data_IF_307377243774
#
_entry.id   IF_307377243774
#
_cell.length_a   1.000
_cell.length_b   1.000
_cell.length_c   1.000
_cell.angle_alpha   90.00
_cell.angle_beta   90.00
_cell.angle_gamma   90.00
#
_symmetry.space_group_name_H-M   'P 1'
#
loop_
_entity.id
_entity.type
_entity.pdbx_description
1 polymer ?
#
# COMPACT_ATOMS: atom_id res chain seq x y z
N UNK A 1 -10.41 -40.61 40.57
CA UNK A 1 -9.20 -41.07 40.59
C UNK A 1 -8.24 -40.74 39.02
N UNK A 2 -8.18 -39.33 39.09
CA UNK A 2 -7.16 -39.11 37.86
C UNK A 2 -7.31 -39.90 36.18
N UNK A 3 -7.93 -39.00 35.53
CA UNK A 3 -7.50 -39.09 34.42
C UNK A 3 -7.00 -37.84 33.86
N UNK A 4 -6.41 -37.13 34.45
CA UNK A 4 -4.94 -36.55 33.62
C UNK A 4 -4.92 -36.23 32.05
N UNK A 5 -4.92 -34.94 32.12
CA UNK A 5 -5.13 -34.22 31.06
C UNK A 5 -4.25 -35.02 30.19
N UNK A 6 -4.83 -34.68 29.07
CA UNK A 6 -4.39 -34.82 27.90
C UNK A 6 -4.98 -33.76 26.16
N UNK A 7 -4.19 -33.01 26.35
CA UNK A 7 -4.15 -31.99 25.61
C UNK A 7 -4.11 -32.23 24.17
N UNK A 8 -4.76 -32.95 23.64
CA UNK A 8 -5.18 -33.29 22.40
C UNK A 8 -5.29 -31.97 21.16
N UNK A 9 -4.65 -31.80 20.73
CA UNK A 9 -4.11 -30.88 19.67
C UNK A 9 -5.55 -30.64 18.92
N UNK A 10 -6.09 -30.20 18.33
CA UNK A 10 -6.88 -30.14 17.02
C UNK A 10 -5.93 -30.64 16.07
N UNK A 11 -6.34 -31.43 15.20
CA UNK A 11 -5.54 -32.46 14.90
C UNK A 11 -6.08 -32.12 13.54
N UNK A 12 -5.37 -30.80 12.64
CA UNK A 12 -5.81 -30.38 11.07
C UNK A 12 -5.98 -31.60 10.18
N UNK A 13 -7.09 -31.93 9.93
CA UNK A 13 -6.85 -32.74 8.85
C UNK A 13 -6.22 -32.82 7.37
N UNK A 14 -6.08 -33.98 7.12
CA UNK A 14 -4.80 -33.65 6.01
C UNK A 14 -5.50 -32.96 4.57
N UNK A 15 -6.79 -32.27 4.24
CA UNK A 15 -7.67 -31.87 3.64
C UNK A 15 -6.90 -30.16 3.50
N UNK A 16 -7.17 -29.61 4.96
CA UNK A 16 -7.04 -28.46 5.23
C UNK A 16 -5.31 -28.53 5.61
N UNK A 17 -4.26 -29.66 5.70
CA UNK A 17 -3.03 -28.84 5.31
C UNK A 17 -2.85 -28.90 3.30
N UNK A 18 -3.21 -29.98 2.96
CA UNK A 18 -3.72 -30.18 1.21
C UNK A 18 -3.74 -28.45 0.89
N UNK A 19 -5.16 -27.83 1.29
CA UNK A 19 -5.46 -26.69 0.64
C UNK A 19 -4.61 -25.49 1.12
N UNK A 20 -3.98 -25.30 2.59
CA UNK A 20 -2.92 -24.64 3.31
C UNK A 20 -1.98 -24.48 2.07
N UNK A 21 -1.55 -25.97 1.73
CA UNK A 21 -0.27 -26.12 0.52
C UNK A 21 -0.32 -25.32 -0.48
N UNK A 22 -1.59 -25.97 -0.98
CA UNK A 22 -1.91 -24.94 -2.61
C UNK A 22 -2.03 -23.38 -2.63
N UNK A 23 -2.11 -22.81 -1.14
CA UNK A 23 -2.99 -21.47 -1.21
C UNK A 23 -0.92 -20.76 -0.92
N UNK A 24 -0.55 -21.70 -0.33
CA UNK A 24 1.22 -21.46 0.13
C UNK A 24 1.73 -21.14 -1.38
N UNK A 25 1.18 -21.82 -2.12
CA UNK A 25 2.21 -22.34 -3.42
C UNK A 25 1.35 -20.66 -4.22
N UNK A 26 0.59 -21.07 -4.54
CA UNK A 26 -0.51 -19.88 -4.75
C UNK A 26 0.26 -18.61 -4.96
N UNK A 27 0.03 -18.31 -3.60
CA UNK A 27 0.60 -16.83 -2.79
C UNK A 27 2.19 -17.08 -3.07
N UNK A 28 3.14 -18.03 -3.18
CA UNK A 28 4.62 -17.87 -3.95
C UNK A 28 4.82 -17.91 -4.84
N UNK A 29 4.18 -18.03 -5.80
CA UNK A 29 3.91 -17.74 -7.25
C UNK A 29 3.73 -16.69 -7.38
N UNK A 30 2.79 -15.83 -6.58
CA UNK A 30 2.40 -14.17 -6.81
C UNK A 30 3.17 -13.25 -6.01
N UNK A 31 3.95 -13.65 -5.08
CA UNK A 31 5.36 -13.01 -4.59
C UNK A 31 7.07 -13.28 -5.68
N UNK A 32 6.80 -13.90 -6.27
CA UNK A 32 8.11 -14.60 -7.44
C UNK A 32 7.75 -13.89 -8.49
N UNK A 33 6.56 -13.02 -8.62
CA UNK A 33 6.94 -12.29 -10.24
C UNK A 33 7.42 -11.03 -10.05
N UNK A 34 8.78 -10.89 -10.72
CA UNK A 34 9.51 -9.72 -10.39
C UNK A 34 8.52 -8.64 -11.07
N UNK A 35 7.73 -7.81 -9.91
CA UNK A 35 7.14 -6.61 -10.80
C UNK A 35 8.07 -5.37 -11.34
N UNK A 36 7.38 -4.93 -12.86
CA UNK A 36 8.41 -4.52 -13.80
C UNK A 36 7.42 -3.49 -14.06
N UNK A 37 6.66 -2.99 -13.56
CA UNK A 37 5.66 -1.95 -13.63
C UNK A 37 5.55 -0.21 -13.95
N UNK A 38 5.51 0.34 -15.04
CA UNK A 38 6.07 1.56 -15.01
C UNK A 38 5.03 1.96 -13.78
N UNK A 39 3.52 1.95 -13.69
CA UNK A 39 2.60 2.14 -13.00
C UNK A 39 2.46 2.33 -11.51
N UNK A 40 3.26 1.62 -10.97
CA UNK A 40 3.91 1.72 -9.36
C UNK A 40 4.61 3.11 -9.21
N UNK A 41 5.59 3.07 -10.29
CA UNK A 41 6.86 3.08 -10.60
C UNK A 41 5.94 5.10 -10.50
N UNK A 42 5.43 5.46 -11.71
CA UNK A 42 4.10 6.66 -11.76
C UNK A 42 3.50 7.05 -10.48
N UNK A 43 3.00 5.89 -9.55
CA UNK A 43 2.61 6.37 -8.65
C UNK A 43 3.50 6.61 -7.36
N UNK A 44 4.59 6.46 -7.07
CA UNK A 44 5.53 6.02 -5.88
C UNK A 44 6.09 8.15 -6.57
N UNK A 45 6.46 8.32 -7.76
CA UNK A 45 7.00 9.47 -8.33
C UNK A 45 5.85 10.47 -7.89
N UNK A 46 4.64 10.66 -8.72
CA UNK A 46 3.53 11.29 -8.36
C UNK A 46 3.44 11.55 -6.62
N UNK A 47 3.50 10.42 -5.82
CA UNK A 47 3.24 10.79 -4.30
C UNK A 47 4.24 11.68 -3.75
N UNK A 48 5.53 11.19 -4.32
CA UNK A 48 6.55 12.02 -4.06
C UNK A 48 6.55 13.26 -4.71
N UNK A 49 6.30 13.59 -5.92
CA UNK A 49 6.00 15.15 -5.94
C UNK A 49 5.05 15.66 -5.23
N UNK A 50 3.23 15.04 -5.09
CA UNK A 50 2.86 15.88 -3.74
C UNK A 50 3.13 16.48 -2.55
N UNK A 51 4.37 15.03 -2.19
CA UNK A 51 4.37 15.76 -0.79
C UNK A 51 5.84 16.90 -0.53
N UNK A 52 6.68 16.96 -2.15
CA UNK A 52 7.59 17.77 -2.74
C UNK A 52 6.72 19.38 -2.60
N UNK A 53 5.82 19.27 -3.17
CA UNK A 53 4.67 20.39 -3.71
C UNK A 53 4.12 20.84 -2.41
N UNK A 54 3.53 20.30 -1.50
CA UNK A 54 2.77 20.75 -0.58
C UNK A 54 3.46 20.49 0.71
N UNK A 55 4.44 19.52 1.06
CA UNK A 55 5.19 19.53 2.21
C UNK A 55 4.16 18.66 3.39
N UNK A 56 5.11 17.80 4.23
CA UNK A 56 4.34 16.52 4.83
C UNK A 56 3.97 17.15 6.06
N UNK A 57 3.62 18.52 6.60
CA UNK A 57 2.51 18.98 7.59
C UNK A 57 0.93 19.08 6.61
N UNK A 58 1.28 19.28 5.52
CA UNK A 58 0.01 19.58 4.93
C UNK A 58 -1.02 18.04 5.34
N UNK A 59 -0.47 16.82 5.48
CA UNK A 59 -0.98 15.65 5.51
C UNK A 59 -1.64 15.36 7.34
N UNK A 60 -0.19 15.80 8.30
CA UNK A 60 -0.57 15.61 9.50
C UNK A 60 -1.72 16.15 9.99
N UNK A 61 -2.29 17.60 9.85
CA UNK A 61 -3.46 17.58 9.70
C UNK A 61 -5.11 17.42 9.40
N UNK A 62 -4.93 16.17 8.50
CA UNK A 62 -5.95 16.14 7.60
C UNK A 62 -6.84 14.49 8.84
N UNK A 63 -8.34 15.12 8.72
CA UNK A 63 -9.08 13.93 9.58
C UNK A 63 -9.57 12.92 8.31
N UNK A 64 -9.88 12.08 8.86
CA UNK A 64 -10.56 10.73 7.93
C UNK A 64 -11.36 11.06 6.86
N UNK A 65 -12.37 12.43 6.75
CA UNK A 65 -13.10 12.65 5.62
C UNK A 65 -12.40 13.58 4.90
N UNK A 66 -11.28 14.65 5.30
CA UNK A 66 -10.55 15.29 4.42
C UNK A 66 -10.30 14.55 2.98
N UNK A 67 -9.74 12.81 3.93
CA UNK A 67 -9.08 12.20 3.05
C UNK A 67 -10.14 11.78 1.48
N UNK A 68 -10.84 10.87 2.25
CA UNK A 68 -12.43 10.64 1.54
C UNK A 68 -12.45 11.97 0.61
N UNK A 69 -12.66 13.09 0.65
CA UNK A 69 -12.71 14.17 -0.07
C UNK A 69 -11.73 14.47 -1.31
N UNK A 70 -10.61 14.32 -1.09
CA UNK A 70 -9.76 14.70 -1.54
C UNK A 70 -9.52 13.21 -3.05
N UNK A 71 -9.55 12.05 -2.55
CA UNK A 71 -9.89 10.88 -2.99
C UNK A 71 -11.15 10.87 -4.16
N UNK A 72 -12.10 11.22 -3.82
CA UNK A 72 -13.68 11.62 -4.02
C UNK A 72 -13.41 12.18 -5.48
N UNK A 73 -12.61 13.88 -4.71
CA UNK A 73 -12.69 14.43 -5.59
C UNK A 73 -11.58 14.37 -7.28
N UNK A 74 -10.40 13.70 -6.92
CA UNK A 74 -9.15 13.57 -7.85
C UNK A 74 -9.81 12.11 -8.50
N UNK A 75 -10.80 11.45 -8.03
CA UNK A 75 -11.09 10.08 -8.87
C UNK A 75 -12.21 10.66 -9.52
N UNK A 76 -12.66 11.46 -9.25
CA UNK A 76 -14.21 12.35 -9.87
C UNK A 76 -13.62 13.33 -11.23
N UNK A 77 -12.06 13.60 -11.05
CA UNK A 77 -11.63 14.11 -12.34
C UNK A 77 -11.43 13.13 -13.06
N UNK A 78 -10.72 11.85 -12.91
CA UNK A 78 -10.24 11.21 -13.44
C UNK A 78 -11.34 10.46 -14.39
N UNK A 79 -12.48 10.04 -14.14
CA UNK A 79 -13.84 9.82 -14.69
C UNK A 79 -14.51 10.89 -15.59
N UNK A 80 -14.38 12.24 -15.27
CA UNK A 80 -14.90 13.37 -15.88
C UNK A 80 -13.24 13.29 -17.17
N UNK A 81 -12.49 13.52 -17.41
CA UNK A 81 -11.53 12.90 -18.41
C UNK A 81 -11.87 11.88 -19.31
N UNK A 82 -11.92 11.05 -18.40
CA UNK A 82 -12.91 9.44 -19.50
C UNK A 82 -13.42 9.62 -19.70
N UNK A 83 -14.82 10.21 -19.46
CA UNK A 83 -16.04 10.22 -20.09
C UNK A 83 -15.61 11.55 -21.56
N UNK A 84 -14.63 12.34 -21.59
CA UNK A 84 -13.99 13.47 -22.60
C UNK A 84 -13.40 12.49 -23.51
N UNK A 85 -13.29 11.71 -23.56
CA UNK A 85 -12.26 10.92 -24.56
C UNK A 85 -10.61 11.42 -23.93
N UNK A 86 -10.68 12.41 -23.03
CA UNK A 86 -8.89 12.69 -22.97
C UNK A 86 -8.32 11.35 -21.51
N UNK A 87 -7.56 10.38 -22.31
CA UNK A 87 -6.81 9.30 -21.71
C UNK A 87 -5.79 9.75 -20.98
N UNK A 88 -5.30 10.29 -21.39
CA UNK A 88 -3.71 10.60 -20.55
C UNK A 88 -3.88 11.64 -19.59
N UNK A 89 -5.40 12.49 -19.84
CA UNK A 89 -6.04 13.51 -18.46
C UNK A 89 -6.36 12.67 -17.41
N UNK A 90 -7.17 11.40 -18.43
CA UNK A 90 -7.64 10.17 -16.80
C UNK A 90 -6.72 9.57 -16.30
N UNK A 91 -5.65 8.90 -17.11
CA UNK A 91 -4.52 8.60 -16.76
C UNK A 91 -3.73 9.01 -15.70
N UNK A 92 -3.18 10.16 -15.86
CA UNK A 92 -2.81 11.06 -15.13
C UNK A 92 -3.96 11.63 -13.29
N UNK A 93 -4.87 11.62 -13.29
CA UNK A 93 -5.93 11.61 -12.17
C UNK A 93 -5.77 10.40 -11.65
N UNK A 94 -5.73 9.19 -12.62
CA UNK A 94 -5.86 7.87 -11.82
C UNK A 94 -4.40 7.66 -10.68
N UNK A 95 -3.77 8.24 -11.75
CA UNK A 95 -2.39 7.85 -11.13
C UNK A 95 -2.25 8.92 -9.42
N UNK A 96 -3.14 10.41 -9.81
CA UNK A 96 -2.71 11.05 -8.97
C UNK A 96 -3.56 10.84 -7.45
N UNK A 97 -4.74 9.98 -8.28
CA UNK A 97 -5.65 9.40 -6.98
C UNK A 97 -4.95 8.55 -6.18
N UNK A 98 -4.32 7.86 -6.92
CA UNK A 98 -3.82 6.34 -6.21
C UNK A 98 -2.32 7.30 -5.32
N UNK A 99 -1.68 8.10 -5.65
CA UNK A 99 -0.32 8.67 -4.85
C UNK A 99 -1.00 9.26 -3.34
N UNK A 100 -2.47 10.03 -3.35
CA UNK A 100 -3.16 10.16 -2.13
C UNK A 100 -3.88 9.19 -1.24
N UNK A 101 -4.06 8.09 -2.13
CA UNK A 101 -4.32 6.60 -1.15
C UNK A 101 -3.16 6.22 -0.51
N UNK A 102 -1.87 6.38 -1.29
CA UNK A 102 -0.58 6.00 -0.37
C UNK A 102 -0.04 6.69 0.39
N UNK A 103 -0.56 8.24 0.46
CA UNK A 103 -0.17 9.13 1.35
C UNK A 103 -1.36 8.75 2.26
N UNK A 104 -2.57 8.40 2.38
CA UNK A 104 -3.80 7.98 3.28
C UNK A 104 -3.59 7.05 4.31
N UNK A 105 -2.84 5.96 3.45
CA UNK A 105 -2.65 4.70 4.07
C UNK A 105 -1.09 4.80 4.93
N UNK A 106 -0.02 5.90 4.92
CA UNK A 106 1.22 5.72 5.61
C UNK A 106 0.40 6.41 6.51
N UNK A 107 -0.43 7.39 6.70
CA UNK A 107 -1.20 8.37 8.12
C UNK A 107 -1.47 7.06 8.93
N UNK A 108 -2.47 6.31 8.33
CA UNK A 108 -3.44 5.50 8.95
C UNK A 108 -2.39 4.13 9.93
N UNK A 109 -1.40 4.13 8.94
CA UNK A 109 -0.28 3.14 9.24
C UNK A 109 0.34 3.73 10.52
N UNK A 110 0.70 5.11 10.41
CA UNK A 110 2.10 5.70 10.82
C UNK A 110 3.27 5.47 10.75
N UNK A 111 3.12 4.64 9.14
CA UNK A 111 4.60 4.41 8.65
C UNK A 111 4.99 5.21 7.75
N UNK A 112 5.83 6.71 7.91
CA UNK A 112 6.04 7.23 7.07
C UNK A 112 6.93 7.07 6.25
N UNK A 113 7.21 5.76 5.65
CA UNK A 113 8.64 5.27 4.93
C UNK A 113 7.80 4.84 3.68
N UNK A 114 6.63 5.64 3.27
CA UNK A 114 5.95 5.81 2.09
C UNK A 114 7.13 6.91 1.30
N UNK A 115 8.25 6.34 0.30
CA UNK A 115 9.32 6.71 -0.28
C UNK A 115 9.75 8.01 -0.49
N UNK A 116 10.75 8.89 0.72
CA UNK A 116 10.87 9.97 0.79
C UNK A 116 12.28 10.40 0.05
N UNK A 117 12.32 11.09 -1.28
CA UNK A 117 13.46 11.54 -1.77
C UNK A 117 13.84 12.75 -1.28
N UNK A 118 14.82 12.67 -1.11
CA UNK A 118 15.35 13.65 -0.33
C UNK A 118 15.82 13.64 1.44
N UNK A 119 15.37 12.68 1.86
CA UNK A 119 15.33 11.79 3.38
C UNK A 119 16.03 10.40 3.42
N UNK A 120 17.07 10.21 2.72
CA UNK A 120 17.42 9.12 2.52
C UNK A 120 19.09 8.65 2.47
N UNK A 121 20.03 9.44 3.26
CA UNK A 121 21.34 9.37 3.40
C UNK A 121 21.41 8.82 4.52
N UNK A 122 20.85 8.82 6.23
CA UNK A 122 21.08 8.43 7.15
C UNK A 122 20.57 7.32 8.41
N UNK A 123 19.59 6.50 7.84
CA UNK A 123 19.02 5.61 8.66
C UNK A 123 19.28 4.26 7.61
N UNK A 124 20.06 3.85 7.20
CA UNK A 124 20.61 2.48 7.41
C UNK A 124 21.98 2.17 7.77
N UNK A 125 22.22 3.24 8.83
CA UNK A 125 23.44 2.45 9.67
C UNK A 125 22.80 2.39 11.33
N UNK A 126 21.94 2.10 11.28
CA UNK A 126 21.16 1.83 12.77
C UNK A 126 20.43 0.24 12.82
N UNK A 127 20.94 -0.88 11.99
CA UNK A 127 20.61 -2.02 11.74
C UNK A 127 21.52 -2.96 11.67
N UNK A 128 22.78 -2.56 11.65
CA UNK A 128 23.76 -3.18 11.74
C UNK A 128 25.29 -3.07 12.61
N UNK A 129 24.93 -2.65 13.71
CA UNK A 129 25.52 -2.44 14.80
C UNK A 129 24.67 -3.11 16.27
N UNK A 130 25.31 -4.33 16.49
CA UNK A 130 24.51 -4.98 18.13
C UNK A 130 23.33 -5.19 18.56
#
# INVERSE_FOLDING_TARGET
MARAEDFKRARVSEGEVADMRAEIEHLSGLIARPYVGAWLDEILVEAAHQRDRWGAEHDTGKAPEDWFWLVGYLAGKALAAHKAGDLNKAHHHTVSTAAVLAHWAAQISGDENVMRPGIGAEKIACVSAE
#
